data_IF_984210932135
#
_entry.id   IF_984210932135
#
_cell.length_a   1.000
_cell.length_b   1.000
_cell.length_c   1.000
_cell.angle_alpha   90.00
_cell.angle_beta   90.00
_cell.angle_gamma   90.00
#
_symmetry.space_group_name_H-M   'P 1'
#
loop_
_entity.id
_entity.type
_entity.pdbx_description
1 polymer ?
#
# COMPACT_ATOMS: atom_id res chain seq x y z
N UNK A 1 -17.38 -1.66 33.41
CA UNK A 1 -16.99 -0.12 32.64
C UNK A 1 -17.06 0.02 31.48
N UNK A 2 -18.10 1.15 31.47
CA UNK A 2 -18.24 1.72 30.13
C UNK A 2 -17.49 1.86 29.21
N UNK A 3 -16.47 1.45 27.89
CA UNK A 3 -15.67 2.15 27.13
C UNK A 3 -16.75 3.42 26.02
N UNK A 4 -15.64 4.49 26.71
CA UNK A 4 -15.87 5.59 25.54
C UNK A 4 -16.14 5.23 24.34
N UNK A 5 -17.77 5.98 23.35
CA UNK A 5 -18.00 6.03 22.38
C UNK A 5 -17.16 6.30 21.47
N UNK A 6 -15.95 7.10 21.91
CA UNK A 6 -14.67 7.57 20.84
C UNK A 6 -13.74 6.42 20.46
N UNK A 7 -14.04 5.43 21.85
CA UNK A 7 -12.85 4.11 21.44
C UNK A 7 -13.63 3.19 20.69
N UNK A 8 -14.94 3.19 20.75
CA UNK A 8 -15.67 2.34 19.97
C UNK A 8 -15.42 2.37 18.55
N UNK A 9 -15.69 3.83 18.04
CA UNK A 9 -15.81 3.95 16.79
C UNK A 9 -13.98 3.84 16.57
N UNK A 10 -13.04 4.08 16.87
CA UNK A 10 -11.90 4.15 16.52
C UNK A 10 -11.12 2.61 16.42
N UNK A 11 -11.91 1.60 17.29
CA UNK A 11 -11.83 0.24 17.24
C UNK A 11 -12.65 -0.20 15.98
N UNK A 12 -13.99 0.22 15.23
CA UNK A 12 -14.44 0.32 14.48
C UNK A 12 -13.88 0.88 13.27
N UNK A 13 -13.28 1.60 12.96
CA UNK A 13 -12.96 2.40 12.15
C UNK A 13 -11.54 1.53 11.74
N UNK A 14 -10.27 1.05 12.65
CA UNK A 14 -9.54 -0.15 12.74
C UNK A 14 -9.61 -0.99 11.84
N UNK A 15 -10.66 -1.87 12.28
CA UNK A 15 -11.19 -3.10 11.80
C UNK A 15 -11.68 -2.98 10.37
N UNK A 16 -11.96 -1.82 9.90
CA UNK A 16 -12.81 -1.74 8.70
C UNK A 16 -11.56 -1.15 7.82
N UNK A 17 -10.25 -0.74 8.34
CA UNK A 17 -9.25 -0.50 7.68
C UNK A 17 -8.54 -1.71 7.40
N UNK A 18 -8.80 -2.18 8.75
CA UNK A 18 -7.75 -4.05 8.15
C UNK A 18 -8.40 -4.75 6.93
N UNK A 19 -9.45 -4.61 6.91
CA UNK A 19 -10.41 -5.65 5.83
C UNK A 19 -10.06 -4.53 4.92
N UNK A 20 -10.62 -3.29 4.50
CA UNK A 20 -9.84 -2.47 2.79
C UNK A 20 -8.66 -3.54 2.64
N UNK A 21 -7.22 -3.40 3.60
CA UNK A 21 -6.13 -3.72 3.33
C UNK A 21 -5.86 -5.12 2.84
N UNK A 22 -7.20 -6.04 2.86
CA UNK A 22 -7.12 -7.60 2.42
C UNK A 22 -7.66 -7.27 1.29
N UNK A 23 -8.62 -6.29 1.24
CA UNK A 23 -10.02 -6.40 -0.28
C UNK A 23 -8.85 -5.98 -1.26
N UNK A 24 -7.57 -4.57 -1.10
CA UNK A 24 -6.73 -3.98 -1.58
C UNK A 24 -5.41 -5.30 -2.18
N UNK A 25 -5.11 -5.92 -1.15
CA UNK A 25 -4.29 -7.08 -1.71
C UNK A 25 -4.94 -8.09 -3.05
N UNK A 26 -6.23 -8.45 -2.40
CA UNK A 26 -6.89 -9.25 -3.24
C UNK A 26 -7.28 -8.84 -4.70
N UNK A 27 -7.38 -7.07 -4.60
CA UNK A 27 -8.02 -6.40 -6.27
C UNK A 27 -6.58 -6.43 -7.03
N UNK A 28 -5.76 -5.59 -5.97
CA UNK A 28 -4.10 -5.98 -6.65
C UNK A 28 -3.32 -7.77 -7.51
N UNK A 29 -3.36 -8.59 -6.49
CA UNK A 29 -3.48 -9.78 -7.11
C UNK A 29 -4.48 -10.13 -8.39
N UNK A 30 -5.60 -9.55 -8.30
CA UNK A 30 -6.85 -9.97 -9.60
C UNK A 30 -5.88 -9.42 -10.55
N UNK A 31 -5.54 -7.82 -10.45
CA UNK A 31 -5.21 -7.21 -11.43
C UNK A 31 -3.81 -7.83 -12.36
N UNK A 32 -3.04 -8.44 -11.49
CA UNK A 32 -1.39 -8.67 -11.68
C UNK A 32 -2.21 -10.49 -12.25
N UNK A 33 -2.85 -10.99 -12.55
CA UNK A 33 -3.50 -12.13 -13.20
C UNK A 33 -4.02 -11.37 -14.32
N UNK A 34 -5.04 -10.21 -14.65
CA UNK A 34 -5.34 -10.21 -15.38
C UNK A 34 -4.26 -9.54 -16.60
N UNK A 35 -3.89 -8.67 -16.32
CA UNK A 35 -2.80 -7.71 -16.82
C UNK A 35 -1.57 -8.23 -17.26
N UNK A 36 -0.83 -9.34 -15.95
CA UNK A 36 0.76 -9.66 -15.95
C UNK A 36 1.74 -8.63 -15.74
N UNK A 37 0.95 -8.01 -14.70
CA UNK A 37 1.70 -7.11 -13.86
C UNK A 37 0.63 -6.52 -12.88
N UNK A 38 1.42 -5.89 -12.00
CA UNK A 38 0.80 -5.57 -10.86
C UNK A 38 0.92 -3.46 -11.62
N UNK A 39 -0.16 -2.27 -10.75
CA UNK A 39 -0.21 -1.09 -11.42
C UNK A 39 0.39 -0.29 -11.30
N UNK A 40 1.13 0.71 -11.68
CA UNK A 40 1.76 1.84 -11.06
C UNK A 40 1.05 2.60 -10.20
N UNK A 41 1.68 3.22 -9.32
CA UNK A 41 1.40 4.37 -8.87
C UNK A 41 0.30 5.03 -9.12
N UNK A 42 -0.54 6.02 -8.63
CA UNK A 42 -0.91 6.68 -9.34
C UNK A 42 0.00 8.03 -8.37
N UNK A 43 0.48 8.79 -9.16
CA UNK A 43 0.82 10.63 -8.75
C UNK A 43 0.44 11.61 -8.61
N UNK A 44 -0.58 11.47 -9.71
CA UNK A 44 -1.45 12.83 -9.73
C UNK A 44 -1.97 13.44 -8.62
N UNK A 45 -2.16 14.70 -8.42
CA UNK A 45 -2.40 15.06 -6.93
C UNK A 45 -3.66 16.15 -6.94
N UNK A 46 -3.69 16.67 -8.24
CA UNK A 46 -5.06 17.26 -8.56
C UNK A 46 -6.54 16.51 -8.78
N UNK A 47 -7.26 16.67 -7.77
CA UNK A 47 -8.50 15.97 -7.78
C UNK A 47 -9.92 16.07 -8.83
N UNK A 48 -8.96 17.39 -9.52
CA UNK A 48 -10.05 17.55 -10.67
C UNK A 48 -9.24 17.29 -12.36
N UNK A 49 -8.06 16.59 -12.11
CA UNK A 49 -7.45 16.04 -13.30
C UNK A 49 -8.05 14.45 -13.41
N UNK A 50 -8.69 14.24 -14.86
CA UNK A 50 -9.17 12.64 -15.11
C UNK A 50 -8.44 11.52 -14.58
N UNK A 51 -6.21 12.11 -14.45
CA UNK A 51 -5.70 11.06 -14.33
C UNK A 51 -5.83 10.51 -12.48
N UNK A 52 -6.41 11.54 -11.66
CA UNK A 52 -6.36 11.46 -10.16
C UNK A 52 -7.33 10.07 -10.04
N UNK A 53 -6.36 9.57 -9.69
CA UNK A 53 -6.06 8.17 -9.05
C UNK A 53 -6.56 6.86 -9.72
N UNK A 54 -5.85 7.36 -10.97
CA UNK A 54 -5.85 6.19 -12.51
C UNK A 54 -4.36 5.77 -11.86
N UNK A 55 -3.33 4.86 -12.49
CA UNK A 55 -2.37 3.84 -12.33
C UNK A 55 -1.92 4.99 -13.52
N UNK A 56 -0.68 5.28 -12.94
CA UNK A 56 0.55 5.98 -14.31
C UNK A 56 0.96 5.08 -15.17
N UNK A 57 1.08 5.97 -16.24
CA UNK A 57 1.85 5.33 -17.94
C UNK A 57 2.63 4.52 -16.88
N UNK A 58 3.07 3.18 -17.44
CA UNK A 58 4.43 2.50 -17.39
C UNK A 58 5.61 2.86 -18.49
N UNK A 59 7.07 3.24 -17.65
CA UNK A 59 7.35 2.79 -16.72
C UNK A 59 6.59 3.62 -15.39
N UNK A 60 6.43 3.48 -14.73
CA UNK A 60 5.80 3.88 -13.10
C UNK A 60 7.17 4.85 -12.74
N UNK A 61 6.54 6.24 -12.23
CA UNK A 61 7.35 7.04 -11.70
C UNK A 61 7.61 6.60 -9.98
N UNK A 62 9.19 6.16 -10.30
CA UNK A 62 9.42 5.93 -8.76
C UNK A 62 9.85 6.67 -7.58
N UNK A 63 10.35 7.70 -8.21
CA UNK A 63 10.97 8.95 -7.47
C UNK A 63 10.15 9.20 -6.22
N UNK A 64 8.75 9.05 -6.30
CA UNK A 64 8.23 9.95 -5.19
C UNK A 64 7.12 8.35 -4.46
N UNK A 65 6.26 8.87 -3.28
CA UNK A 65 5.85 7.86 -3.02
C UNK A 65 4.27 8.79 -3.80
N UNK A 66 3.34 6.98 -3.82
CA UNK A 66 2.60 7.24 -4.71
C UNK A 66 1.16 7.00 -3.79
N UNK A 67 -0.03 7.16 -4.80
CA UNK A 67 -0.95 6.79 -4.41
C UNK A 67 -1.56 5.46 -4.44
N UNK A 68 -2.02 4.53 -4.14
CA UNK A 68 -3.17 3.66 -4.83
C UNK A 68 -3.59 3.74 -5.52
N UNK A 69 -3.90 3.28 -6.95
CA UNK A 69 -4.80 3.06 -8.20
C UNK A 69 -5.79 3.17 -7.88
N UNK A 70 -7.33 3.69 -6.98
CA UNK A 70 -8.15 2.81 -6.70
C UNK A 70 -9.05 3.02 -8.28
N UNK A 71 -8.98 4.41 -9.03
CA UNK A 71 -9.89 4.16 -10.22
C UNK A 71 -9.30 2.78 -10.71
N UNK A 72 -8.32 2.78 -11.10
CA UNK A 72 -7.97 1.35 -12.23
C UNK A 72 -8.22 0.19 -10.76
N UNK A 73 -8.17 0.24 -9.70
CA UNK A 73 -8.04 -0.87 -9.22
C UNK A 73 -10.21 -1.38 -8.59
N UNK A 74 -10.69 -0.53 -8.98
CA UNK A 74 -12.46 -0.23 -8.69
C UNK A 74 -12.27 -0.02 -7.22
N UNK A 75 -11.81 0.73 -6.22
CA UNK A 75 -12.26 0.29 -5.19
C UNK A 75 -11.90 1.39 -4.55
N UNK A 76 -12.51 1.48 -3.00
CA UNK A 76 -12.75 3.03 -2.25
C UNK A 76 -11.35 3.96 -2.43
N UNK A 77 -11.51 4.99 -2.72
CA UNK A 77 -10.34 6.24 -2.71
C UNK A 77 -9.36 6.29 -1.72
N UNK A 78 -10.29 5.89 -0.46
CA UNK A 78 -9.38 6.21 1.12
C UNK A 78 -9.93 5.38 2.32
N UNK A 79 -9.22 5.57 3.02
CA UNK A 79 -9.36 4.63 4.70
C UNK A 79 -10.36 5.02 5.09
N UNK A 80 -10.94 4.92 6.42
CA UNK A 80 -12.02 5.20 7.07
C UNK A 80 -12.03 6.09 8.00
N UNK A 81 -10.66 6.90 7.72
CA UNK A 81 -10.90 8.21 8.27
C UNK A 81 -10.80 9.30 7.07
N UNK A 82 -10.63 8.94 6.39
CA UNK A 82 -10.55 9.88 4.89
C UNK A 82 -11.58 11.10 4.59
N UNK A 83 -12.37 10.73 5.31
CA UNK A 83 -13.55 11.75 4.98
C UNK A 83 -13.44 12.96 6.16
N UNK A 84 -12.78 12.44 7.57
CA UNK A 84 -12.14 13.69 8.35
C UNK A 84 -10.95 14.56 8.09
N UNK A 85 -10.55 13.45 6.79
CA UNK A 85 -8.95 14.09 6.59
C UNK A 85 -9.02 15.38 5.21
N UNK A 86 -9.81 15.97 4.79
CA UNK A 86 -10.48 16.71 3.48
C UNK A 86 -9.44 18.37 4.27
N UNK A 87 -8.86 18.33 5.50
CA UNK A 87 -8.43 19.56 6.05
C UNK A 87 -7.32 20.27 4.74
N UNK A 88 -7.34 21.64 5.32
CA UNK A 88 -6.68 22.13 4.16
C UNK A 88 -5.15 21.83 4.34
N UNK A 89 -4.50 21.55 3.77
CA UNK A 89 -2.83 20.79 3.92
C UNK A 89 -2.44 19.27 4.34
N UNK A 90 -3.77 18.97 4.04
CA UNK A 90 -3.51 17.47 4.07
C UNK A 90 -3.54 16.79 2.45
N UNK A 91 -2.59 17.05 1.94
CA UNK A 91 -2.08 16.94 0.12
C UNK A 91 -2.63 14.95 0.05
N UNK A 92 -2.41 14.38 1.23
CA UNK A 92 -3.36 12.82 1.00
C UNK A 92 -4.58 12.58 0.72
N UNK A 93 -5.58 13.04 1.76
CA UNK A 93 -6.75 13.25 2.00
C UNK A 93 -7.21 12.32 2.39
N UNK A 94 -6.41 11.13 3.51
CA UNK A 94 -6.80 10.02 3.35
C UNK A 94 -6.76 8.71 2.53
N UNK A 95 -6.12 9.07 1.42
CA UNK A 95 -6.02 8.59 0.20
C UNK A 95 -4.93 7.30 0.97
N UNK A 96 -4.88 6.26 0.18
CA UNK A 96 -4.05 4.93 1.20
C UNK A 96 -2.38 5.03 -0.11
N UNK A 97 -1.22 4.90 0.97
CA UNK A 97 -0.03 5.08 0.03
C UNK A 97 0.24 3.50 -0.58
N UNK A 98 0.87 3.57 -1.83
CA UNK A 98 1.00 2.55 -2.32
C UNK A 98 2.58 2.77 -3.18
N UNK A 99 2.83 1.75 -2.89
CA UNK A 99 4.58 1.61 -3.20
C UNK A 99 4.66 -0.16 -4.24
N UNK A 100 5.16 -0.08 -5.23
CA UNK A 100 5.27 -1.42 -5.64
C UNK A 100 6.68 -1.65 -6.54
N UNK A 101 7.12 -2.53 -6.31
CA UNK A 101 8.36 -3.60 -7.11
C UNK A 101 8.70 -2.76 -8.44
N UNK A 102 9.31 -2.66 -9.13
CA UNK A 102 9.88 -2.01 -10.41
C UNK A 102 9.71 -3.22 -11.63
N UNK A 103 9.93 -4.60 -11.06
CA UNK A 103 10.11 -5.32 -11.80
C UNK A 103 8.67 -5.93 -11.61
N UNK A 104 7.86 -6.02 -11.17
CA UNK A 104 6.76 -5.88 -11.03
C UNK A 104 5.53 -5.30 -11.66
N UNK A 105 6.09 -4.02 -11.93
CA UNK A 105 5.22 -2.97 -12.49
C UNK A 105 5.75 -2.62 -13.76
N UNK A 106 6.31 -2.94 -14.25
CA UNK A 106 7.26 -2.78 -15.55
C UNK A 106 6.88 -3.56 -16.73
N UNK A 107 7.01 -5.12 -16.35
CA UNK A 107 7.43 -6.41 -16.74
C UNK A 107 6.43 -7.46 -16.69
N UNK A 108 5.94 -8.06 -17.76
CA UNK A 108 5.01 -9.53 -17.48
C UNK A 108 5.77 -10.16 -16.22
N UNK A 109 5.06 -10.82 -15.43
CA UNK A 109 5.57 -11.24 -13.94
C UNK A 109 5.43 -13.00 -14.57
N UNK A 110 7.00 -13.40 -14.65
CA UNK A 110 6.80 -14.73 -14.64
C UNK A 110 7.38 -15.48 -12.98
N UNK A 111 7.71 -16.69 -13.51
CA UNK A 111 8.27 -17.71 -12.33
C UNK A 111 9.46 -17.15 -11.97
N UNK A 112 10.72 -16.92 -12.18
CA UNK A 112 11.79 -16.56 -12.45
C UNK A 112 11.91 -15.00 -11.65
N UNK A 113 10.69 -13.82 -12.05
CA UNK A 113 10.90 -12.67 -11.60
C UNK A 113 11.42 -12.62 -10.40
N UNK A 114 12.02 -11.71 -10.16
CA UNK A 114 13.15 -11.03 -8.87
C UNK A 114 12.91 -9.49 -8.49
N UNK A 115 12.48 -9.30 -7.80
CA UNK A 115 12.90 -7.94 -6.92
C UNK A 115 13.83 -7.37 -7.18
N UNK A 116 13.59 -5.66 -7.85
CA UNK A 116 14.52 -5.00 -8.17
C UNK A 116 14.68 -3.74 -7.26
N UNK A 117 13.44 -3.34 -6.34
CA UNK A 117 13.17 -2.23 -6.02
C UNK A 117 13.52 -2.40 -4.26
N UNK A 118 13.60 -3.34 -3.90
CA UNK A 118 14.54 -3.58 -2.20
C UNK A 118 13.43 -3.17 -1.14
N UNK A 119 12.26 -3.28 -1.47
CA UNK A 119 11.19 -3.22 -0.78
C UNK A 119 11.38 -4.32 0.92
N UNK A 120 11.56 -2.97 1.55
CA UNK A 120 12.17 -3.92 3.17
C UNK A 120 10.75 -3.14 4.20
N UNK A 121 10.16 -4.21 4.80
CA UNK A 121 9.48 -4.13 6.02
C UNK A 121 10.03 -4.91 7.40
N UNK A 122 10.29 -3.60 8.44
CA UNK A 122 11.10 -3.86 9.63
C UNK A 122 9.69 -3.79 11.18
N UNK A 123 9.73 -4.30 12.20
CA UNK A 123 9.52 -4.25 13.22
C UNK A 123 9.53 -2.95 13.65
N UNK A 124 8.81 -2.63 14.80
CA UNK A 124 9.10 -1.90 16.07
C UNK A 124 11.19 -1.59 16.32
N UNK A 125 10.92 -2.81 16.52
CA UNK A 125 12.75 -3.09 17.02
C UNK A 125 13.11 -3.34 15.92
N UNK A 126 13.11 -2.75 14.63
CA UNK A 126 14.04 -2.44 13.50
C UNK A 126 14.67 -3.78 13.04
N UNK A 127 14.30 -5.08 13.20
CA UNK A 127 14.45 -6.32 12.40
C UNK A 127 13.27 -6.15 11.39
N UNK A 128 13.85 -7.17 10.67
CA UNK A 128 13.55 -7.57 9.55
C UNK A 128 12.50 -8.60 9.37
N UNK A 129 11.10 -8.34 8.84
CA UNK A 129 9.58 -8.68 8.92
C UNK A 129 10.37 -9.96 7.61
N UNK A 130 10.23 -8.98 6.32
CA UNK A 130 10.67 -9.93 5.32
C UNK A 130 12.16 -9.69 4.61
N UNK A 131 12.08 -11.21 4.28
CA UNK A 131 13.47 -12.10 4.19
C UNK A 131 13.66 -12.08 3.07
N UNK A 132 15.08 -12.58 2.43
CA UNK A 132 15.63 -12.17 0.82
C UNK A 132 14.31 -12.93 0.21
N UNK A 133 14.38 -14.16 0.24
CA UNK A 133 13.29 -15.36 -0.44
C UNK A 133 11.63 -14.54 -0.27
N UNK A 134 11.56 -13.92 1.08
CA UNK A 134 9.61 -13.41 0.71
C UNK A 134 9.61 -11.83 1.01
N UNK A 135 10.51 -11.36 -0.07
CA UNK A 135 10.77 -9.77 0.32
C UNK A 135 9.36 -9.35 -0.86
N UNK A 136 8.97 -8.58 0.08
CA UNK A 136 7.57 -7.59 -0.51
C UNK A 136 7.94 -7.28 -1.94
N UNK A 137 6.93 -7.18 -2.65
CA UNK A 137 7.11 -6.18 -4.09
C UNK A 137 5.55 -5.73 -4.10
N UNK A 138 4.92 -5.49 -3.53
CA UNK A 138 4.10 -4.17 -3.19
C UNK A 138 3.66 -4.10 -1.29
N UNK A 139 3.68 -2.93 -1.36
CA UNK A 139 3.37 -2.34 -0.14
C UNK A 139 2.15 -0.76 -0.01
N UNK A 140 1.41 -1.35 1.12
CA UNK A 140 -0.12 -0.51 0.77
C UNK A 140 -0.03 0.17 2.32
N UNK A 141 -0.49 1.09 2.75
CA UNK A 141 -0.18 1.72 4.06
C UNK A 141 -1.32 2.80 4.46
N UNK A 142 -1.80 3.02 5.21
CA UNK A 142 -2.82 4.13 5.85
C UNK A 142 -2.02 4.56 7.31
N UNK A 143 -1.90 6.09 7.10
CA UNK A 143 -1.64 6.44 8.29
C UNK A 143 -2.33 6.67 9.53
N UNK A 144 -3.16 5.93 9.45
CA UNK A 144 -3.96 5.84 10.92
C UNK A 144 -4.71 7.16 11.41
N UNK A 145 -5.33 7.22 12.01
CA UNK A 145 -6.81 8.58 12.73
C UNK A 145 -5.70 9.70 12.88
N UNK A 146 -3.98 9.54 13.23
CA UNK A 146 -3.17 10.85 13.66
C UNK A 146 -3.19 11.32 12.11
N UNK A 147 -2.96 11.06 10.88
CA UNK A 147 -2.52 11.49 9.37
C UNK A 147 -1.44 11.70 9.19
N UNK A 148 -0.15 11.72 10.28
CA UNK A 148 1.01 11.53 9.90
C UNK A 148 1.50 9.97 9.62
N UNK A 149 2.57 9.57 8.92
CA UNK A 149 3.34 8.49 9.04
C UNK A 149 4.23 8.66 10.02
N UNK A 150 4.18 7.40 10.56
CA UNK A 150 5.03 6.80 11.85
C UNK A 150 6.22 6.64 11.58
N UNK A 151 7.45 6.58 12.31
CA UNK A 151 8.32 5.99 12.27
C UNK A 151 9.29 5.86 11.05
N UNK A 152 9.58 4.82 10.32
CA UNK A 152 10.20 4.77 9.23
C UNK A 152 9.19 4.75 7.86
N UNK A 153 7.98 5.11 8.21
CA UNK A 153 6.94 5.09 6.92
C UNK A 153 6.99 7.01 6.83
N UNK A 154 7.43 7.64 7.93
CA UNK A 154 7.35 9.04 7.95
C UNK A 154 8.70 9.50 6.72
N UNK A 155 9.73 8.68 5.97
CA UNK A 155 10.81 8.73 5.74
C UNK A 155 10.85 8.00 3.90
N UNK A 156 10.32 8.27 2.98
CA UNK A 156 10.60 7.69 1.88
C UNK A 156 11.64 7.75 1.23
N UNK A 157 12.07 6.59 0.92
CA UNK A 157 13.49 6.71 0.20
C UNK A 157 13.33 5.88 -1.12
N UNK A 158 13.31 6.79 -2.40
CA UNK A 158 13.37 6.04 -3.74
C UNK A 158 13.71 4.70 -3.63
N UNK A 159 15.23 5.06 -2.93
CA UNK A 159 16.75 4.01 -3.96
C UNK A 159 16.46 2.99 -2.65
N UNK A 160 15.86 2.98 -1.50
CA UNK A 160 15.84 1.81 -0.54
C UNK A 160 14.34 1.94 0.36
N UNK A 161 13.56 1.90 -0.27
CA UNK A 161 11.89 2.21 0.98
C UNK A 161 11.97 0.95 1.75
N UNK A 162 12.19 1.54 3.09
CA UNK A 162 11.84 0.60 3.84
C UNK A 162 10.56 1.42 4.69
N UNK A 163 9.91 0.27 5.33
CA UNK A 163 8.54 0.64 5.90
C UNK A 163 8.67 0.34 7.32
N UNK A 164 7.92 0.55 8.40
CA UNK A 164 7.25 -0.37 9.42
C UNK A 164 5.87 -0.56 9.80
N UNK A 165 5.84 -1.84 10.31
CA UNK A 165 4.44 -2.97 10.51
C UNK A 165 4.87 -3.04 11.67
N UNK A 166 3.89 -2.93 12.46
CA UNK A 166 3.79 -3.27 13.59
C UNK A 166 2.53 -3.48 14.36
N UNK A 167 2.07 -3.22 15.95
CA UNK A 167 0.50 -3.01 16.44
C UNK A 167 1.07 -1.70 17.21
N UNK A 168 -0.34 -1.73 16.87
CA UNK A 168 -0.43 0.26 17.35
C UNK A 168 -0.26 0.39 18.77
N UNK A 169 0.68 1.12 19.31
CA UNK A 169 1.57 1.84 20.10
C UNK A 169 0.89 3.55 20.41
N UNK A 170 1.40 4.41 21.28
CA UNK A 170 1.26 5.50 21.33
C UNK A 170 1.81 6.33 20.34
N UNK A 171 2.70 6.02 19.79
CA UNK A 171 3.66 6.64 18.79
C UNK A 171 3.63 6.36 17.17
N UNK A 172 2.48 5.37 17.38
CA UNK A 172 2.78 4.35 16.02
C UNK A 172 1.48 4.21 15.46
N UNK A 173 0.40 4.31 14.84
CA UNK A 173 -0.66 3.94 14.50
C UNK A 173 -0.89 3.56 12.91
N UNK A 174 0.12 3.86 12.14
CA UNK A 174 0.11 3.40 10.89
C UNK A 174 -0.36 2.09 10.34
N UNK A 175 -1.28 1.65 9.89
CA UNK A 175 -1.40 0.53 9.19
C UNK A 175 -1.19 0.00 7.85
N UNK A 176 0.18 -1.38 8.12
CA UNK A 176 0.42 -1.33 6.57
C UNK A 176 0.06 -2.92 6.30
N UNK A 177 -0.05 -3.49 4.88
CA UNK A 177 0.08 -4.53 4.58
C UNK A 177 0.91 -4.75 3.17
N UNK A 178 1.15 -5.80 3.07
CA UNK A 178 2.05 -6.11 1.56
C UNK A 178 1.95 -7.02 0.87
N UNK A 179 2.17 -7.44 -0.21
CA UNK A 179 2.13 -8.72 -1.50
C UNK A 179 3.78 -9.23 -0.93
N UNK A 180 4.01 -10.41 -0.40
CA UNK A 180 5.18 -10.60 -0.81
C UNK A 180 5.33 -11.37 -2.22
N UNK A 181 6.74 -11.80 -2.72
CA UNK A 181 6.50 -12.37 -4.32
C UNK A 181 6.27 -13.47 -4.28
N UNK A 182 6.83 -14.46 -3.49
CA UNK A 182 6.26 -15.87 -3.07
C UNK A 182 4.78 -16.16 -3.43
N UNK A 183 3.58 -15.25 -2.32
CA UNK A 183 2.44 -15.36 -2.77
C UNK A 183 1.79 -14.74 -3.86
N UNK A 184 2.39 -13.47 -4.67
CA UNK A 184 2.18 -13.15 -6.34
C UNK A 184 2.44 -14.31 -6.95
N UNK A 185 3.54 -14.60 -7.09
CA UNK A 185 3.85 -15.86 -8.08
C UNK A 185 2.80 -16.75 -8.09
N UNK A 186 2.76 -17.61 -6.72
CA UNK A 186 1.65 -18.38 -6.82
C UNK A 186 0.54 -18.28 -6.99
N UNK A 187 -0.11 -17.16 -6.58
CA UNK A 187 -1.58 -17.05 -7.31
C UNK A 187 -1.44 -16.87 -8.85
N UNK A 188 -0.28 -16.12 -9.47
CA UNK A 188 -0.89 -15.90 -11.00
C UNK A 188 -0.36 -17.29 -11.77
N UNK A 189 0.41 -18.38 -10.75
CA UNK A 189 0.56 -19.44 -11.97
C UNK A 189 -0.81 -20.58 -11.66
N UNK A 190 -1.60 -20.21 -9.98
CA UNK A 190 -2.51 -20.79 -10.10
C UNK A 190 -3.96 -20.33 -10.57
N UNK A 191 -3.68 -19.20 -11.41
CA UNK A 191 -4.75 -18.91 -12.61
C UNK A 191 -3.57 -18.90 -13.96
N UNK A 192 -3.18 -20.23 -14.18
CA UNK A 192 -2.57 -20.35 -15.59
C UNK A 192 -1.60 -19.22 -16.36
N UNK A 193 -1.00 -18.68 -15.48
CA UNK A 193 -0.46 -17.02 -16.31
C UNK A 193 0.66 -17.26 -15.99
N UNK A 194 1.74 -17.94 -16.04
CA UNK A 194 3.09 -18.02 -15.42
C UNK A 194 3.38 -19.14 -16.66
#
# INVERSE_FOLDING_TARGET
MLVPLASRIEARDRQAALERLRDIQQALAGFAIIHGRLPCPSTEADPADPRYGVEDTAPCNFSIEGRLPWRTLALPATDPWGSTRYAAGDDWAGHWRYRVDPAFATAPIGAATAPAGNLQIRSHDNSRITTTDSQAVAIIFSTGPNRQPDGLNASYSAAAPTYQAGESTADFDDLLAWIGRPLLIARVAQAGRL
#
